data_IF_181856052597
#
_entry.id   IF_181856052597
#
_cell.length_a   1.000
_cell.length_b   1.000
_cell.length_c   1.000
_cell.angle_alpha   90.00
_cell.angle_beta   90.00
_cell.angle_gamma   90.00
#
_symmetry.space_group_name_H-M   'P 1'
#
loop_
_entity.id
_entity.type
_entity.pdbx_description
1 polymer ?
#
# COMPACT_ATOMS: atom_id res chain seq x y z
N UNK A 1 13.18 -46.31 50.99
CA UNK A 1 12.54 -45.38 51.35
C UNK A 1 12.56 -44.56 50.47
N UNK A 2 11.90 -43.56 49.91
CA UNK A 2 11.21 -42.57 49.08
C UNK A 2 11.28 -41.21 49.16
N UNK A 3 12.25 -40.92 48.56
CA UNK A 3 12.84 -39.38 49.12
C UNK A 3 11.61 -38.30 48.28
N UNK A 4 10.53 -37.99 49.26
CA UNK A 4 9.46 -37.33 48.89
C UNK A 4 10.13 -35.83 47.99
N UNK A 5 10.29 -35.60 46.72
CA UNK A 5 11.47 -34.35 46.31
C UNK A 5 10.48 -33.13 46.76
N UNK A 6 10.99 -32.12 47.23
CA UNK A 6 9.91 -31.10 47.39
C UNK A 6 9.74 -30.25 46.14
N UNK A 7 8.31 -30.22 45.82
CA UNK A 7 7.94 -29.71 44.70
C UNK A 7 7.13 -28.50 45.35
N UNK A 8 8.47 -27.13 45.01
CA UNK A 8 7.97 -26.09 45.20
C UNK A 8 7.09 -25.38 44.02
N UNK A 9 5.29 -25.45 44.91
CA UNK A 9 4.78 -24.73 44.13
C UNK A 9 4.49 -23.09 43.82
N UNK A 10 4.16 -22.36 43.01
CA UNK A 10 4.21 -21.18 42.33
C UNK A 10 3.23 -20.51 43.26
N UNK A 11 3.77 -19.27 43.60
CA UNK A 11 3.10 -18.16 44.69
C UNK A 11 1.56 -17.76 43.42
N UNK A 12 0.82 -17.03 44.19
CA UNK A 12 -0.35 -16.32 43.02
C UNK A 12 0.47 -15.33 42.87
N UNK A 13 0.96 -14.87 43.71
CA UNK A 13 1.31 -12.98 43.20
C UNK A 13 2.75 -13.19 42.37
N UNK A 14 3.05 -14.40 41.93
CA UNK A 14 3.64 -14.41 40.72
C UNK A 14 3.04 -14.57 39.77
N UNK A 15 2.37 -15.36 39.78
CA UNK A 15 1.13 -15.77 38.41
C UNK A 15 1.10 -14.21 38.30
N UNK A 16 0.28 -13.28 38.99
CA UNK A 16 -0.26 -12.23 39.05
C UNK A 16 0.36 -11.25 38.05
N UNK A 17 1.86 -10.66 38.62
CA UNK A 17 2.85 -10.31 37.90
C UNK A 17 3.10 -10.34 36.72
N UNK A 18 3.15 -11.95 36.74
CA UNK A 18 3.31 -12.59 35.27
C UNK A 18 2.39 -12.01 34.11
N UNK A 19 1.32 -12.29 34.68
CA UNK A 19 -0.13 -12.32 33.89
C UNK A 19 -0.29 -10.28 33.51
N UNK A 20 0.34 -9.73 34.40
CA UNK A 20 0.27 -8.16 34.17
C UNK A 20 0.81 -7.47 33.17
N UNK A 21 2.45 -8.63 33.33
CA UNK A 21 3.30 -7.82 32.48
C UNK A 21 2.76 -8.42 30.77
N UNK A 22 2.61 -9.20 30.57
CA UNK A 22 2.14 -10.07 29.46
C UNK A 22 0.71 -9.17 28.93
N UNK A 23 -0.05 -8.74 29.86
CA UNK A 23 -1.59 -7.93 30.01
C UNK A 23 -0.97 -6.35 28.91
N UNK A 24 -0.11 -5.93 29.82
CA UNK A 24 0.76 -4.44 29.08
C UNK A 24 1.43 -4.63 27.34
N UNK A 25 2.20 -5.54 27.49
CA UNK A 25 3.08 -5.75 25.93
C UNK A 25 1.96 -6.33 24.96
N UNK A 26 1.05 -7.45 25.53
CA UNK A 26 -0.17 -7.38 24.29
C UNK A 26 -0.97 -6.38 24.36
N UNK A 27 -1.09 -5.57 25.01
CA UNK A 27 -1.93 -4.17 24.60
C UNK A 27 -1.22 -3.13 23.46
N UNK A 28 0.18 -3.47 23.22
CA UNK A 28 1.29 -2.12 22.30
C UNK A 28 1.67 -3.64 21.22
N UNK A 29 1.42 -4.59 21.61
CA UNK A 29 2.16 -5.43 20.70
C UNK A 29 0.95 -6.43 19.47
N UNK A 30 -0.38 -6.35 19.80
CA UNK A 30 -1.25 -6.30 19.45
C UNK A 30 -1.59 -5.21 17.89
N UNK A 31 -1.61 -4.37 17.56
CA UNK A 31 -2.12 -3.55 17.00
C UNK A 31 -0.94 -2.66 16.31
N UNK A 32 0.08 -3.41 16.79
CA UNK A 32 1.53 -3.28 15.99
C UNK A 32 1.58 -4.25 14.78
N UNK A 33 1.29 -5.17 15.21
CA UNK A 33 1.33 -6.32 14.52
C UNK A 33 -0.05 -6.37 13.30
N UNK A 34 -0.98 -5.95 13.84
CA UNK A 34 -1.87 -5.43 12.66
C UNK A 34 -1.55 -4.62 11.70
N UNK A 35 -1.05 -3.56 11.59
CA UNK A 35 -0.54 -2.90 11.03
C UNK A 35 0.44 -3.29 10.17
N UNK A 36 1.95 -4.30 10.65
CA UNK A 36 3.01 -4.85 9.49
C UNK A 36 2.32 -5.77 8.96
N UNK A 37 1.37 -6.96 9.44
CA UNK A 37 0.70 -7.86 8.79
C UNK A 37 -0.41 -7.13 7.32
N UNK A 38 -0.50 -5.99 7.68
CA UNK A 38 -1.45 -4.97 6.75
C UNK A 38 -0.45 -4.96 5.76
N UNK A 39 0.58 -3.94 6.14
CA UNK A 39 1.65 -3.50 5.02
C UNK A 39 2.57 -4.40 4.22
N UNK A 40 2.26 -5.61 4.74
CA UNK A 40 2.58 -7.04 4.28
C UNK A 40 1.70 -7.16 3.22
N UNK A 41 0.68 -7.56 3.27
CA UNK A 41 -0.75 -7.79 2.38
C UNK A 41 -0.31 -7.03 0.99
N UNK A 42 -0.71 -5.58 1.77
CA UNK A 42 0.29 -4.54 0.59
C UNK A 42 0.79 -4.43 -0.58
N UNK A 43 2.13 -5.12 0.08
CA UNK A 43 3.26 -5.41 -0.60
C UNK A 43 3.13 -6.06 -1.93
N UNK A 44 1.32 -7.11 -2.05
CA UNK A 44 1.33 -8.15 -3.08
C UNK A 44 0.58 -6.93 -4.18
N UNK A 45 0.07 -5.83 -3.99
CA UNK A 45 -0.71 -5.15 -4.73
C UNK A 45 0.53 -4.63 -5.50
N UNK A 46 1.72 -3.62 -4.86
CA UNK A 46 2.67 -2.99 -5.13
C UNK A 46 3.64 -4.00 -6.02
N UNK A 47 3.62 -5.03 -6.33
CA UNK A 47 3.59 -5.68 -7.33
C UNK A 47 3.17 -5.50 -9.01
N UNK A 48 1.93 -5.57 -9.09
CA UNK A 48 0.88 -5.58 -9.73
C UNK A 48 1.07 -4.26 -10.24
N UNK A 49 1.27 -3.00 -9.60
CA UNK A 49 1.23 -1.70 -10.06
C UNK A 49 2.72 -1.78 -10.64
N UNK A 50 4.10 -2.01 -10.28
CA UNK A 50 5.29 -2.21 -11.02
C UNK A 50 4.94 -2.58 -12.01
N UNK A 51 4.56 -3.34 -12.91
CA UNK A 51 4.07 -4.09 -14.12
C UNK A 51 2.99 -2.91 -14.86
N UNK A 52 2.28 -2.29 -14.15
CA UNK A 52 1.78 -1.51 -14.52
C UNK A 52 2.64 0.29 -15.02
N UNK A 53 3.58 0.41 -14.05
CA UNK A 53 4.45 1.69 -14.13
C UNK A 53 5.30 1.02 -15.27
N UNK A 54 5.71 0.41 -15.79
CA UNK A 54 6.65 -0.23 -16.82
C UNK A 54 5.62 0.20 -18.31
N UNK A 55 4.13 -0.69 -18.28
CA UNK A 55 3.68 -0.53 -19.29
C UNK A 55 2.91 0.85 -19.54
N UNK A 56 3.21 1.76 -18.60
CA UNK A 56 3.14 3.40 -18.60
C UNK A 56 4.48 4.35 -19.04
N UNK A 57 5.43 3.66 -18.84
CA UNK A 57 6.31 4.43 -19.18
C UNK A 57 6.79 4.16 -20.28
N UNK A 58 6.33 3.09 -21.25
CA UNK A 58 6.76 2.48 -22.54
C UNK A 58 5.88 3.01 -23.60
N UNK A 59 4.58 3.21 -22.92
CA UNK A 59 3.44 3.93 -23.80
C UNK A 59 3.60 5.31 -23.79
N UNK A 60 4.20 5.69 -22.98
CA UNK A 60 4.44 7.38 -23.21
C UNK A 60 5.38 7.21 -23.62
N UNK A 61 6.71 6.82 -23.65
CA UNK A 61 7.35 6.41 -24.69
C UNK A 61 7.42 6.53 -26.08
N UNK A 62 6.85 5.66 -26.67
CA UNK A 62 6.31 5.48 -27.82
C UNK A 62 5.12 6.15 -28.55
N UNK A 63 4.18 7.12 -27.53
CA UNK A 63 3.43 7.52 -28.24
C UNK A 63 2.89 9.06 -27.61
N UNK A 64 3.95 9.53 -26.59
CA UNK A 64 3.81 10.23 -25.50
C UNK A 64 2.16 10.00 -24.72
N UNK A 65 1.31 11.17 -24.11
CA UNK A 65 0.18 10.64 -23.83
C UNK A 65 -0.99 9.96 -24.36
N UNK A 66 -1.10 10.23 -25.68
CA UNK A 66 -2.06 9.52 -26.63
C UNK A 66 -1.49 7.86 -26.34
N UNK A 67 -0.26 7.56 -26.47
CA UNK A 67 -0.29 6.01 -25.80
C UNK A 67 -0.49 5.77 -24.61
N UNK A 68 -0.49 7.10 -23.54
CA UNK A 68 -1.06 6.38 -22.36
C UNK A 68 -2.31 6.55 -22.20
N UNK A 69 -3.13 7.14 -22.94
CA UNK A 69 -4.85 7.19 -22.59
C UNK A 69 -5.12 5.77 -23.69
N UNK A 70 -4.57 5.26 -24.70
CA UNK A 70 -4.69 4.09 -25.56
C UNK A 70 -4.41 2.77 -23.95
N UNK A 71 -3.38 2.54 -23.86
CA UNK A 71 -3.12 1.88 -22.83
C UNK A 71 -4.40 1.79 -21.45
N UNK A 72 -4.61 3.04 -20.94
CA UNK A 72 -5.53 3.08 -19.93
C UNK A 72 -7.16 2.66 -20.72
N UNK A 73 -6.98 2.81 -21.75
CA UNK A 73 -8.60 2.48 -22.10
C UNK A 73 -8.78 0.49 -22.77
N UNK A 74 -7.42 -0.01 -22.63
CA UNK A 74 -7.31 -1.31 -23.11
C UNK A 74 -6.95 -2.38 -21.70
N UNK A 75 -6.43 -1.64 -20.86
CA UNK A 75 -6.27 -2.32 -19.36
C UNK A 75 -7.75 -2.13 -18.54
N UNK A 76 -8.22 -0.40 -18.40
CA UNK A 76 -9.40 -0.39 -17.57
C UNK A 76 -10.66 -1.35 -18.18
N UNK A 77 -10.40 -1.66 -19.37
CA UNK A 77 -12.03 -2.12 -20.18
C UNK A 77 -11.79 -3.66 -19.88
N UNK A 78 -10.12 -4.11 -19.22
CA UNK A 78 -10.08 -6.27 -19.36
C UNK A 78 -11.00 -6.65 -17.92
N UNK A 79 -11.09 -7.74 -18.35
CA UNK A 79 -11.99 -8.71 -16.91
C UNK A 79 -11.33 -7.77 -15.86
N UNK A 80 -12.44 -7.74 -14.98
CA UNK A 80 -12.18 -7.85 -13.41
C UNK A 80 -11.02 -8.26 -12.77
N UNK A 81 -11.31 -9.90 -13.17
CA UNK A 81 -10.28 -10.91 -12.48
C UNK A 81 -8.86 -11.46 -12.93
N UNK A 82 -8.33 -10.31 -14.08
CA UNK A 82 -7.10 -9.89 -14.58
C UNK A 82 -6.23 -8.65 -13.47
N UNK A 83 -7.61 -7.85 -12.65
CA UNK A 83 -7.22 -7.14 -11.93
C UNK A 83 -7.44 -7.13 -10.42
N UNK A 84 -7.50 -8.00 -10.08
CA UNK A 84 -7.80 -8.53 -8.93
C UNK A 84 -6.85 -9.44 -8.29
N UNK A 85 -6.20 -8.95 -7.17
CA UNK A 85 -6.14 -10.22 -6.17
C UNK A 85 -6.91 -10.31 -4.63
N UNK A 86 -6.00 -11.39 -3.73
CA UNK A 86 -7.15 -11.05 -2.86
C UNK A 86 -6.82 -9.93 -1.62
N UNK A 87 -6.28 -9.36 -1.90
CA UNK A 87 -5.87 -7.94 -1.29
C UNK A 87 -6.30 -6.45 -2.28
N UNK A 88 -6.33 -6.66 -3.39
CA UNK A 88 -6.41 -5.02 -4.35
C UNK A 88 -7.85 -5.89 -5.05
N UNK A 89 -8.72 -4.90 -5.18
CA UNK A 89 -10.11 -4.91 -5.51
C UNK A 89 -9.85 -4.74 -7.40
N UNK A 90 -9.70 -3.53 -7.49
CA UNK A 90 -8.75 -3.00 -8.56
C UNK A 90 -7.85 -2.14 -8.94
N UNK A 91 -7.25 -2.13 -10.62
CA UNK A 91 -6.06 -1.07 -10.25
C UNK A 91 -6.33 -0.61 -11.70
N UNK A 92 -6.42 0.70 -11.56
CA UNK A 92 -6.82 1.83 -12.97
C UNK A 92 -5.60 2.35 -13.25
N UNK A 93 -5.77 2.63 -14.66
CA UNK A 93 -4.77 3.75 -15.16
C UNK A 93 -5.41 5.16 -15.70
N UNK A 94 -5.68 6.10 -15.13
CA UNK A 94 -6.04 7.52 -15.42
C UNK A 94 -5.53 7.86 -16.72
N UNK A 95 -6.65 8.24 -18.09
CA UNK A 95 -5.79 8.75 -19.25
C UNK A 95 -5.39 9.36 -18.95
N UNK A 96 -5.64 10.59 -18.52
CA UNK A 96 -4.88 12.19 -18.29
C UNK A 96 -3.80 12.47 -17.91
N UNK A 97 -3.00 11.56 -16.99
CA UNK A 97 -2.45 11.65 -16.01
C UNK A 97 -1.58 10.85 -15.55
N UNK A 98 -1.77 8.90 -16.49
CA UNK A 98 -0.97 8.23 -16.20
C UNK A 98 -0.60 7.50 -14.69
N UNK A 99 -1.65 8.15 -13.65
CA UNK A 99 -1.59 8.02 -12.38
C UNK A 99 -2.79 6.52 -12.34
N UNK A 100 -1.51 5.68 -11.57
CA UNK A 100 -2.08 4.08 -11.43
C UNK A 100 -2.81 4.66 -10.59
N UNK A 101 -3.60 3.90 -10.18
CA UNK A 101 -5.00 4.05 -8.73
C UNK A 101 -5.45 2.57 -8.56
N UNK A 102 -4.97 2.18 -7.43
CA UNK A 102 -4.76 1.04 -6.26
C UNK A 102 -6.27 1.07 -5.81
N UNK A 103 -7.48 0.12 -5.80
CA UNK A 103 -8.44 0.02 -4.80
C UNK A 103 -8.19 -1.22 -4.18
N UNK A 104 -8.30 -0.90 -2.87
CA UNK A 104 -8.19 -2.19 -1.97
C UNK A 104 -9.56 -3.26 -1.78
N UNK A 105 -9.45 -4.44 -2.12
CA UNK A 105 -10.51 -4.93 -1.34
C UNK A 105 -11.29 -4.71 -0.26
N UNK A 106 -12.69 -4.97 -0.31
CA UNK A 106 -13.37 -4.34 0.62
C UNK A 106 -14.38 -5.43 1.00
N UNK A 107 -13.84 -6.81 0.63
CA UNK A 107 -14.45 -8.14 1.20
C UNK A 107 -14.15 -8.51 2.52
N UNK A 108 -14.57 -9.54 3.45
CA UNK A 108 -13.75 -10.12 4.36
C UNK A 108 -12.94 -11.15 4.12
N UNK A 109 -13.02 -11.59 2.62
CA UNK A 109 -12.26 -12.08 2.29
C UNK A 109 -10.80 -12.30 2.51
N UNK A 110 -10.41 -10.40 2.04
CA UNK A 110 -9.17 -9.71 2.32
C UNK A 110 -8.68 -10.25 3.62
N UNK A 111 -8.98 -10.33 5.09
CA UNK A 111 -9.07 -10.28 5.68
C UNK A 111 -8.13 -8.73 5.67
N UNK A 112 -8.54 -7.78 5.63
CA UNK A 112 -7.89 -6.42 5.47
C UNK A 112 -8.71 -6.01 6.88
N UNK A 113 -7.64 -4.97 7.55
CA UNK A 113 -8.86 -4.03 8.54
C UNK A 113 -9.48 -3.00 7.94
N UNK A 114 -10.98 -3.06 8.63
CA UNK A 114 -12.00 -2.69 8.21
C UNK A 114 -11.95 -0.54 7.96
N UNK A 115 -11.01 -0.05 8.50
CA UNK A 115 -10.28 1.26 7.94
C UNK A 115 -9.39 0.79 6.87
N UNK A 116 -9.08 -0.07 5.76
CA UNK A 116 -8.10 0.01 5.13
C UNK A 116 -8.92 -0.51 3.91
N UNK A 117 -9.78 -1.32 4.19
CA UNK A 117 -11.03 -2.24 3.03
C UNK A 117 -11.71 -1.11 2.43
N UNK A 118 -11.09 -0.69 1.07
CA UNK A 118 -12.05 0.04 -0.42
C UNK A 118 -11.63 1.55 -0.60
N UNK A 119 -10.58 1.24 0.65
CA UNK A 119 -8.96 2.18 0.44
C UNK A 119 -8.29 2.56 -1.03
N UNK A 120 -7.82 3.83 -1.36
CA UNK A 120 -7.09 3.63 -2.47
C UNK A 120 -5.71 3.95 -2.18
N UNK A 121 -4.99 3.78 -2.98
CA UNK A 121 -3.37 4.37 -3.02
C UNK A 121 -2.95 4.68 -4.49
N UNK A 122 -2.37 5.74 -4.49
CA UNK A 122 -2.03 6.30 -5.79
C UNK A 122 -0.85 6.50 -6.20
N UNK A 123 -0.36 6.05 -7.17
CA UNK A 123 1.45 6.23 -7.90
C UNK A 123 1.09 7.12 -9.42
N UNK A 124 1.29 8.12 -8.82
CA UNK A 124 1.50 9.24 -10.20
C UNK A 124 3.01 9.25 -10.84
N UNK A 125 2.90 9.15 -12.14
CA UNK A 125 4.52 9.29 -12.96
C UNK A 125 4.87 11.02 -13.19
N UNK A 126 6.29 11.18 -12.99
CA UNK A 126 6.93 12.48 -12.86
C UNK A 126 7.66 12.45 -14.18
N UNK A 127 8.29 13.34 -14.97
CA UNK A 127 9.65 14.04 -15.81
C UNK A 127 10.40 14.53 -15.09
N UNK A 128 11.47 14.43 -14.15
CA UNK A 128 11.95 15.73 -13.48
C UNK A 128 10.65 15.77 -12.49
N UNK A 129 10.26 16.98 -12.69
CA UNK A 129 9.16 17.27 -11.35
C UNK A 129 8.07 17.84 -12.09
N UNK A 130 7.67 17.74 -12.88
CA UNK A 130 6.68 18.05 -13.81
C UNK A 130 5.64 16.75 -14.07
N UNK A 131 4.34 17.16 -14.17
CA UNK A 131 3.31 16.12 -14.33
C UNK A 131 3.34 15.60 -15.94
N UNK A 132 3.55 14.07 -16.70
CA UNK A 132 3.31 13.68 -18.31
C UNK A 132 2.67 14.67 -18.67
N UNK A 133 1.35 15.13 -18.17
CA UNK A 133 0.57 16.07 -19.49
C UNK A 133 1.17 17.51 -19.45
N UNK A 134 2.26 18.02 -19.05
CA UNK A 134 3.02 19.24 -18.85
C UNK A 134 3.92 18.91 -18.69
N UNK A 135 5.22 17.96 -19.04
CA UNK A 135 6.13 17.73 -19.25
C UNK A 135 6.74 17.46 -20.74
N UNK A 136 7.74 19.00 -20.58
CA UNK A 136 8.46 19.73 -21.85
C UNK A 136 9.51 18.94 -22.39
N UNK A 137 10.28 18.12 -21.42
CA UNK A 137 11.25 17.59 -21.57
C UNK A 137 11.35 16.08 -21.58
N UNK A 138 12.58 15.26 -22.52
CA UNK A 138 12.75 14.19 -22.46
C UNK A 138 13.99 13.55 -21.42
N UNK A 139 13.43 12.82 -20.29
CA UNK A 139 13.80 12.50 -18.88
C UNK A 139 13.78 11.13 -18.58
N UNK A 140 14.47 10.47 -17.66
CA UNK A 140 14.10 9.61 -16.68
C UNK A 140 12.07 9.73 -15.85
N UNK A 141 11.56 8.93 -16.34
CA UNK A 141 10.47 8.99 -15.40
C UNK A 141 10.57 8.52 -14.00
N UNK A 142 10.32 9.42 -12.94
CA UNK A 142 9.86 8.88 -11.33
C UNK A 142 8.78 8.92 -11.35
N UNK A 143 8.32 8.21 -9.95
CA UNK A 143 7.14 7.98 -9.28
C UNK A 143 6.90 8.55 -7.98
N UNK A 144 6.04 9.12 -7.88
CA UNK A 144 5.56 9.61 -6.41
C UNK A 144 4.13 8.70 -6.13
N UNK A 145 4.30 8.39 -4.98
CA UNK A 145 3.21 7.58 -4.47
C UNK A 145 2.71 8.46 -3.46
N UNK A 146 1.04 8.37 -3.10
CA UNK A 146 0.38 8.80 -2.06
C UNK A 146 -0.90 8.26 -1.62
N UNK A 147 -1.17 8.29 -0.35
CA UNK A 147 -2.17 7.53 0.69
C UNK A 147 -2.88 8.58 1.31
N UNK A 148 -3.32 8.60 2.14
CA UNK A 148 -4.20 9.88 2.74
C UNK A 148 -3.34 11.01 2.74
N UNK A 149 -2.17 10.89 2.95
CA UNK A 149 -0.81 11.85 3.01
C UNK A 149 0.10 11.75 1.55
N UNK A 150 0.54 12.79 1.13
CA UNK A 150 1.53 12.70 0.40
C UNK A 150 2.83 13.54 0.35
N UNK A 151 2.90 13.65 1.76
CA UNK A 151 4.06 14.31 2.27
C UNK A 151 5.19 14.22 1.57
N UNK A 152 5.53 12.74 1.72
CA UNK A 152 6.92 12.32 1.14
C UNK A 152 6.88 12.30 -0.85
N UNK A 153 5.88 12.73 -1.23
CA UNK A 153 5.99 13.21 -2.34
C UNK A 153 6.03 14.72 -2.55
N UNK A 154 5.45 15.53 -1.64
CA UNK A 154 6.07 16.51 -1.73
C UNK A 154 7.24 17.08 -1.44
N UNK A 155 8.34 16.53 -0.03
CA UNK A 155 9.57 16.83 0.00
C UNK A 155 10.53 16.42 -0.76
N UNK A 156 10.17 15.38 -1.90
CA UNK A 156 10.57 15.51 -3.21
C UNK A 156 10.10 16.34 -3.98
N UNK A 157 9.73 17.44 -3.90
CA UNK A 157 9.65 18.16 -5.27
C UNK A 157 8.14 17.87 -6.05
N UNK A 158 7.38 16.90 -6.42
CA UNK A 158 6.63 16.60 -6.77
C UNK A 158 5.37 17.60 -6.62
N UNK A 159 4.31 18.12 -7.72
CA UNK A 159 3.54 18.81 -7.82
C UNK A 159 2.05 18.30 -7.41
N UNK A 160 1.01 18.55 -7.35
CA UNK A 160 -0.26 18.52 -8.26
C UNK A 160 -0.19 16.70 -7.74
N UNK A 161 0.44 16.40 -6.71
CA UNK A 161 0.15 15.30 -5.95
C UNK A 161 -1.03 15.05 -5.65
N UNK A 162 -2.17 14.03 -5.92
CA UNK A 162 -3.29 13.62 -5.99
C UNK A 162 -3.11 12.36 -4.30
N UNK A 163 -4.02 13.03 -3.22
CA UNK A 163 -4.08 12.19 -2.04
C UNK A 163 -5.21 10.86 -2.59
N UNK A 164 -4.50 9.61 -2.00
CA UNK A 164 -5.57 8.32 -1.98
C UNK A 164 -6.21 8.54 -0.46
N UNK A 165 -7.20 7.43 0.21
CA UNK A 165 -7.70 7.21 0.96
C UNK A 165 -6.96 6.16 2.46
N UNK A 166 -6.24 5.23 1.51
CA UNK A 166 -5.67 4.87 2.81
C UNK A 166 -4.46 5.64 3.90
N UNK A 167 -5.26 4.97 5.24
CA UNK A 167 -4.53 5.62 6.41
C UNK A 167 -2.53 5.39 6.01
N UNK A 168 -2.48 6.77 6.12
CA UNK A 168 -0.55 6.43 6.16
C UNK A 168 0.07 5.58 7.38
N UNK A 169 -0.89 4.95 8.31
CA UNK A 169 -0.36 3.90 9.35
C UNK A 169 -0.19 2.45 8.23
N UNK A 170 -0.45 2.31 7.39
CA UNK A 170 -0.63 1.37 6.70
C UNK A 170 0.34 1.32 5.34
N UNK A 171 0.13 2.57 4.72
CA UNK A 171 0.80 2.83 3.49
C UNK A 171 2.88 2.89 3.65
N UNK A 172 3.40 1.95 2.88
CA UNK A 172 4.60 2.27 2.39
C UNK A 172 5.25 3.64 3.09
N UNK A 173 6.52 3.71 3.18
CA UNK A 173 7.34 4.87 3.73
C UNK A 173 7.37 5.98 2.86
N UNK A 174 7.40 5.75 1.43
CA UNK A 174 7.53 6.58 0.34
C UNK A 174 5.95 7.11 -0.27
N UNK A 175 4.95 6.33 0.36
CA UNK A 175 3.12 7.02 -0.07
C UNK A 175 2.78 7.46 1.12
N UNK A 176 3.88 8.35 2.01
CA UNK A 176 3.03 9.28 3.53
C UNK A 176 3.13 10.11 2.99
#
# INVERSE_FOLDING_TARGET
>A
MNKLSNLKGFTLIELMIVIAIIGILAAIAIPQYAIYTTRAKLSEGLIAVSHKKNSVAEAYLNNGMAGVAALARSTNTAPTADKQSKFVKSSNIDAATGAIVILLADDDASTLPDDAKGKTLIFKPYIGNADLPTAVSRGKMDWACASATNTTATKRGFTNMSQGTLPSKYAPPECK
#
